data_IF_883043073394
#
_entry.id   IF_883043073394
#
_cell.length_a   1.000
_cell.length_b   1.000
_cell.length_c   1.000
_cell.angle_alpha   90.00
_cell.angle_beta   90.00
_cell.angle_gamma   90.00
#
_symmetry.space_group_name_H-M   'P 1'
#
loop_
_entity.id
_entity.type
_entity.pdbx_description
1 polymer ?
#
# COMPACT_ATOMS: atom_id res chain seq x y z
N UNK A 1 4.00 -33.90 -3.70
CA UNK A 1 2.93 -32.80 -3.32
C UNK A 1 2.83 -31.36 -3.64
N UNK A 2 2.03 -31.21 -4.54
CA UNK A 2 2.00 -29.98 -4.68
C UNK A 2 0.58 -29.63 -4.70
N UNK A 3 0.74 -27.84 -3.76
CA UNK A 3 -0.34 -27.20 -3.13
C UNK A 3 0.22 -25.59 -3.23
N UNK A 4 1.24 -25.69 -4.35
CA UNK A 4 1.37 -24.47 -4.76
C UNK A 4 0.88 -23.51 -5.73
N UNK A 5 -0.53 -23.78 -6.03
CA UNK A 5 -1.26 -22.94 -6.95
C UNK A 5 -2.59 -22.34 -6.58
N UNK A 6 -3.04 -22.28 -5.26
CA UNK A 6 -4.07 -21.81 -4.85
C UNK A 6 -3.93 -20.63 -3.90
N UNK A 7 -2.89 -19.87 -4.21
CA UNK A 7 -2.54 -18.73 -3.28
C UNK A 7 -2.73 -17.36 -3.90
N UNK A 8 -3.07 -17.76 -5.67
CA UNK A 8 -2.70 -16.28 -6.62
C UNK A 8 -4.12 -15.74 -6.46
N UNK A 9 -5.31 -15.44 -5.74
CA UNK A 9 -6.24 -14.67 -5.16
C UNK A 9 -6.49 -13.68 -4.35
N UNK A 10 -5.49 -14.02 -3.04
CA UNK A 10 -6.19 -12.93 -1.98
C UNK A 10 -5.54 -11.77 -2.93
N UNK A 11 -6.97 -10.80 -3.36
CA UNK A 11 -7.17 -9.48 -3.70
C UNK A 11 -5.97 -8.57 -2.97
N UNK A 12 -4.53 -8.48 -3.53
CA UNK A 12 -3.52 -7.97 -2.85
C UNK A 12 -3.95 -6.20 -3.49
N UNK A 13 -4.69 -5.38 -2.38
CA UNK A 13 -5.02 -4.33 -2.67
C UNK A 13 -3.72 -3.49 -3.54
N UNK A 14 -2.59 -3.44 -3.34
CA UNK A 14 -1.33 -2.97 -4.13
C UNK A 14 -0.70 -3.93 -4.52
N UNK A 15 0.53 -2.90 -5.23
CA UNK A 15 1.30 -3.86 -6.09
C UNK A 15 2.52 -2.90 -5.82
N UNK A 16 3.57 -3.36 -6.22
CA UNK A 16 4.96 -2.32 -6.28
C UNK A 16 4.83 -1.60 -7.40
N UNK A 17 5.47 -0.34 -7.17
CA UNK A 17 5.39 1.22 -7.96
C UNK A 17 4.08 1.75 -8.16
N UNK A 18 3.12 0.93 -7.35
CA UNK A 18 1.83 1.95 -7.37
C UNK A 18 2.13 3.18 -6.57
N UNK A 19 1.34 4.43 -6.77
CA UNK A 19 1.30 5.20 -6.29
C UNK A 19 0.36 5.15 -4.50
N UNK A 20 0.39 5.70 -3.76
CA UNK A 20 -0.76 5.47 -2.73
C UNK A 20 -0.60 6.91 -1.62
N UNK A 21 -1.81 7.13 -1.14
CA UNK A 21 -1.94 8.36 -0.38
C UNK A 21 -2.51 8.43 0.78
N UNK A 22 -1.93 8.88 1.70
CA UNK A 22 -1.93 8.47 3.11
C UNK A 22 -3.53 9.38 3.48
N UNK A 23 -4.37 9.26 4.28
CA UNK A 23 -5.11 9.94 4.64
C UNK A 23 -4.80 11.49 5.46
N UNK A 24 -5.73 12.52 5.34
CA UNK A 24 -5.15 13.37 5.74
C UNK A 24 -5.19 13.92 7.21
N UNK A 25 -5.62 12.55 7.55
CA UNK A 25 -6.28 12.91 9.49
C UNK A 25 -4.63 12.06 10.27
N UNK A 26 -4.16 11.31 9.11
CA UNK A 26 -2.84 10.62 9.14
C UNK A 26 -1.53 11.29 9.21
N UNK A 27 -1.77 12.48 8.18
CA UNK A 27 -0.33 13.16 8.68
C UNK A 27 -0.72 14.39 8.43
N UNK A 28 -0.82 15.52 9.21
CA UNK A 28 -1.91 16.63 9.73
C UNK A 28 -0.90 17.61 8.99
N UNK A 29 -1.48 18.54 8.31
CA UNK A 29 -0.32 20.16 7.82
C UNK A 29 0.08 19.48 6.52
N UNK A 30 0.06 18.21 5.68
CA UNK A 30 1.07 17.87 4.87
C UNK A 30 0.01 17.83 3.11
N UNK A 31 0.10 18.49 2.38
CA UNK A 31 -0.36 18.50 1.41
C UNK A 31 -0.68 17.25 0.37
N UNK A 32 -1.49 16.78 -0.27
CA UNK A 32 -1.80 15.63 -1.00
C UNK A 32 -0.47 14.85 -1.64
N UNK A 33 0.26 15.91 -2.09
CA UNK A 33 1.86 15.07 -2.81
C UNK A 33 2.44 15.02 -1.80
N UNK A 34 3.11 15.47 -0.35
CA UNK A 34 3.53 15.25 0.51
C UNK A 34 3.23 13.72 1.03
N UNK A 35 1.31 13.49 1.00
CA UNK A 35 0.94 12.17 1.79
C UNK A 35 1.11 11.26 0.97
N UNK A 36 1.94 11.56 -0.80
CA UNK A 36 1.76 10.24 -1.76
C UNK A 36 2.97 9.65 -1.61
N UNK A 37 3.00 8.44 -1.77
CA UNK A 37 4.44 7.48 -1.69
C UNK A 37 4.13 6.57 -2.71
N UNK A 38 5.12 5.93 -2.95
CA UNK A 38 5.23 4.24 -3.62
C UNK A 38 5.28 3.13 -3.12
N UNK A 39 4.71 2.36 -3.47
CA UNK A 39 4.78 0.99 -2.88
C UNK A 39 6.26 0.28 -3.48
N UNK A 40 6.91 0.26 -2.60
CA UNK A 40 8.37 -0.86 -2.61
C UNK A 40 8.14 -1.68 -2.46
N UNK A 41 7.54 -2.44 -1.47
CA UNK A 41 7.14 -4.33 -1.15
C UNK A 41 5.89 -4.41 -1.14
N UNK A 42 4.93 -5.70 -1.36
CA UNK A 42 3.65 -6.54 -0.92
C UNK A 42 4.17 -7.42 -0.17
N UNK A 43 3.91 -7.45 1.24
CA UNK A 43 4.59 -8.22 2.16
C UNK A 43 3.33 -9.42 2.54
N UNK A 44 4.06 -10.69 2.79
CA UNK A 44 3.00 -12.02 2.88
C UNK A 44 1.38 -11.85 3.76
N UNK A 45 1.37 -10.53 4.74
CA UNK A 45 0.14 -10.07 5.35
C UNK A 45 -0.54 -9.02 4.97
N UNK A 46 -0.70 -8.93 3.85
CA UNK A 46 -1.44 -7.71 2.74
C UNK A 46 -1.14 -6.54 3.39
N UNK A 47 0.29 -6.21 4.04
CA UNK A 47 0.77 -5.20 4.11
C UNK A 47 1.90 -4.53 3.13
N UNK A 48 2.19 -3.33 3.50
CA UNK A 48 3.49 -2.80 2.12
C UNK A 48 4.45 -1.64 2.85
N UNK A 49 5.47 -1.91 2.40
CA UNK A 49 6.58 -1.12 2.53
C UNK A 49 6.71 0.33 1.62
N UNK A 50 7.35 1.34 1.83
CA UNK A 50 6.97 2.16 0.73
C UNK A 50 8.35 2.87 0.37
N UNK A 51 8.53 3.59 -0.57
CA UNK A 51 9.90 4.53 -0.67
C UNK A 51 9.99 5.45 -0.09
N UNK A 52 10.96 5.52 0.72
CA UNK A 52 11.72 7.25 1.45
C UNK A 52 10.70 6.86 2.65
N UNK A 53 9.51 5.99 3.29
CA UNK A 53 8.99 6.21 4.08
C UNK A 53 9.18 4.56 5.13
N UNK A 54 9.89 4.49 6.60
CA UNK A 54 9.95 3.52 7.14
C UNK A 54 8.93 3.11 8.01
N UNK A 55 8.87 1.78 8.15
CA UNK A 55 7.36 0.81 8.51
C UNK A 55 7.00 0.15 7.74
N UNK A 56 6.07 -0.76 8.25
CA UNK A 56 4.67 -1.38 7.49
C UNK A 56 3.19 -0.88 7.38
N UNK A 57 2.46 -0.57 6.36
CA UNK A 57 1.29 0.08 6.30
C UNK A 57 0.52 -0.54 6.14
N UNK A 58 -0.43 -0.88 6.54
CA UNK A 58 -2.32 -1.17 6.03
C UNK A 58 -2.74 -0.30 5.04
N UNK A 59 -3.61 -1.03 4.34
CA UNK A 59 -5.02 -0.28 3.21
C UNK A 59 -5.63 0.97 3.82
N UNK A 60 -5.83 1.06 4.83
CA UNK A 60 -6.86 1.81 5.87
C UNK A 60 -6.22 2.81 6.05
N UNK A 61 -5.16 2.88 6.14
CA UNK A 61 -4.29 3.95 5.92
C UNK A 61 -4.38 4.79 4.57
N UNK A 62 -4.94 4.87 3.99
CA UNK A 62 -4.70 5.12 2.97
C UNK A 62 -5.76 5.66 2.28
N UNK A 63 -5.72 6.72 1.38
CA UNK A 63 -6.78 7.26 0.52
C UNK A 63 -7.60 6.09 -0.03
N UNK A 64 -8.97 6.03 -0.31
CA UNK A 64 -9.63 4.81 -1.76
C UNK A 64 -8.84 4.83 -2.67
N UNK A 65 -8.11 3.90 -3.19
CA UNK A 65 -7.72 3.33 -4.57
C UNK A 65 -8.91 3.79 -5.39
N UNK A 66 -8.85 5.20 -6.10
CA UNK A 66 -9.82 5.56 -7.09
C UNK A 66 -9.07 4.46 -8.12
N UNK A 67 -9.74 4.22 -9.06
CA UNK A 67 -9.15 3.46 -10.49
C UNK A 67 -9.33 4.99 -11.19
N UNK A 68 -8.20 5.26 -11.74
CA UNK A 68 -7.57 6.36 -12.32
C UNK A 68 -7.69 5.73 -14.02
#
# INVERSE_FOLDING_TARGET
MTQERNQAKRHRWARPGMKVTFKAELMPGKTSEERTFIVKEVLWNDRVTLYNLEGEHQENEFEPITKQ
#
